data_IF_586709370199
#
_entry.id   IF_586709370199
#
_cell.length_a   1.000
_cell.length_b   1.000
_cell.length_c   1.000
_cell.angle_alpha   90.00
_cell.angle_beta   90.00
_cell.angle_gamma   90.00
#
_symmetry.space_group_name_H-M   'P 1'
#
loop_
_entity.id
_entity.type
_entity.pdbx_description
1 polymer ?
#
# COMPACT_ATOMS: atom_id res chain seq x y z
N UNK A 1 -19.41 17.62 8.77
CA UNK A 1 -19.69 15.72 9.11
C UNK A 1 -19.36 14.97 7.60
N UNK A 2 -18.22 14.29 7.07
CA UNK A 2 -18.16 13.98 6.16
C UNK A 2 -19.11 13.79 5.19
N UNK A 3 -20.37 13.50 5.12
CA UNK A 3 -21.43 13.28 4.22
C UNK A 3 -21.89 14.73 3.63
N UNK A 4 -21.08 15.88 3.92
CA UNK A 4 -21.23 17.34 3.73
C UNK A 4 -19.93 17.45 2.08
N UNK A 5 -19.35 16.35 2.35
CA UNK A 5 -17.79 16.67 1.58
C UNK A 5 -18.31 15.34 0.24
N UNK A 6 -19.22 15.14 -0.68
CA UNK A 6 -19.71 13.88 -1.15
C UNK A 6 -18.62 12.92 -1.44
N UNK A 7 -17.82 12.60 -0.30
CA UNK A 7 -17.22 11.46 -0.48
C UNK A 7 -18.11 10.19 -0.16
N UNK A 8 -17.32 8.94 -1.10
CA UNK A 8 -18.12 7.71 -1.33
C UNK A 8 -18.10 7.10 0.36
N UNK A 9 -19.15 6.26 0.57
CA UNK A 9 -18.55 5.48 2.21
C UNK A 9 -17.91 4.69 2.50
N UNK A 10 -17.42 4.02 1.33
CA UNK A 10 -16.34 3.07 1.03
C UNK A 10 -14.92 3.68 1.29
N UNK A 11 -14.70 5.00 0.63
CA UNK A 11 -13.44 5.82 0.97
C UNK A 11 -13.77 6.38 2.67
N UNK A 12 -14.72 6.62 2.60
CA UNK A 12 -14.77 6.75 3.99
C UNK A 12 -14.23 5.65 5.12
N UNK A 13 -14.62 4.51 4.87
CA UNK A 13 -14.51 3.16 5.30
C UNK A 13 -13.14 3.37 5.27
N UNK A 14 -12.15 3.21 4.12
CA UNK A 14 -11.16 3.31 4.09
C UNK A 14 -10.14 3.92 4.50
N UNK A 15 -10.48 5.17 4.60
CA UNK A 15 -9.59 6.69 5.60
C UNK A 15 -9.46 6.51 7.30
N UNK A 16 -11.01 6.06 7.12
CA UNK A 16 -10.93 5.56 9.15
C UNK A 16 -10.70 4.42 9.37
N UNK A 17 -10.98 3.26 8.90
CA UNK A 17 -9.87 2.23 9.12
C UNK A 17 -8.77 2.23 10.36
N UNK A 18 -8.81 1.03 11.05
CA UNK A 18 -7.60 1.16 12.08
C UNK A 18 -7.61 2.06 13.00
N UNK A 19 -8.27 3.24 12.95
CA UNK A 19 -7.88 4.57 13.89
C UNK A 19 -6.54 5.23 13.23
N UNK A 20 -6.26 5.53 12.21
CA UNK A 20 -5.54 5.61 11.48
C UNK A 20 -5.83 7.63 10.79
N UNK A 21 -6.49 8.31 11.82
CA UNK A 21 -6.27 9.30 11.94
C UNK A 21 -7.61 10.27 12.33
N UNK A 22 -7.32 11.65 12.81
CA UNK A 22 -8.60 12.53 13.36
C UNK A 22 -8.90 13.08 12.22
N UNK A 23 -9.95 13.59 12.68
CA UNK A 23 -10.82 13.66 11.33
C UNK A 23 -10.68 14.57 10.82
N UNK A 24 -9.62 15.79 10.09
CA UNK A 24 -9.74 16.46 9.75
C UNK A 24 -8.45 15.98 8.81
N UNK A 25 -7.33 15.05 8.93
CA UNK A 25 -6.22 14.16 8.05
C UNK A 25 -7.03 12.96 7.02
N UNK A 26 -8.55 12.59 7.51
CA UNK A 26 -9.46 11.78 6.77
C UNK A 26 -9.62 11.95 5.73
N UNK A 27 -10.94 13.68 5.74
CA UNK A 27 -11.42 14.00 4.62
C UNK A 27 -10.47 14.39 3.82
N UNK A 28 -9.09 14.78 3.92
CA UNK A 28 -8.47 15.30 3.03
C UNK A 28 -7.78 14.08 2.12
N UNK A 29 -7.73 13.30 2.93
CA UNK A 29 -6.91 11.63 2.00
C UNK A 29 -8.63 11.01 1.33
N UNK A 30 -9.80 10.78 1.93
CA UNK A 30 -10.65 11.11 0.83
C UNK A 30 -11.02 11.59 -0.62
N UNK A 31 -10.99 13.28 -0.60
CA UNK A 31 -10.98 14.08 -1.37
C UNK A 31 -9.98 13.75 -2.65
N UNK A 32 -8.30 13.13 -2.41
CA UNK A 32 -7.39 12.57 -3.41
C UNK A 32 -7.83 11.28 -3.50
N UNK A 33 -8.65 9.98 -2.70
CA UNK A 33 -9.09 9.09 -3.42
C UNK A 33 -10.10 8.78 -4.35
N UNK A 34 -11.01 10.15 -4.05
CA UNK A 34 -12.28 10.44 -4.58
C UNK A 34 -11.66 10.76 -6.39
N UNK A 35 -10.73 11.61 -6.43
CA UNK A 35 -10.32 11.79 -7.46
C UNK A 35 -9.51 10.76 -8.32
N UNK A 36 -8.59 9.98 -7.45
CA UNK A 36 -8.23 8.93 -8.07
C UNK A 36 -8.90 7.84 -8.62
N UNK A 37 -10.10 7.92 -7.94
CA UNK A 37 -10.63 6.54 -8.13
C UNK A 37 -11.48 6.97 -9.47
N UNK A 38 -10.81 8.15 -10.03
CA UNK A 38 -11.69 8.49 -11.69
C UNK A 38 -10.30 8.31 -12.50
N UNK A 39 -8.79 8.29 -11.78
CA UNK A 39 -8.13 8.02 -12.97
C UNK A 39 -7.73 6.62 -13.53
N UNK A 40 -8.14 6.34 -14.28
CA UNK A 40 -7.51 5.53 -15.02
C UNK A 40 -5.88 4.55 -15.26
N UNK A 41 -4.68 5.94 -14.62
CA UNK A 41 -3.27 5.60 -14.53
C UNK A 41 -3.18 5.01 -13.18
N UNK A 42 -4.14 4.94 -12.31
CA UNK A 42 -4.41 4.70 -11.05
C UNK A 42 -4.50 3.16 -10.79
N UNK A 43 -5.22 2.89 -11.91
CA UNK A 43 -5.56 1.63 -11.45
C UNK A 43 -4.96 0.42 -10.98
N UNK A 44 -3.38 0.65 -12.09
CA UNK A 44 -2.56 -0.64 -11.82
C UNK A 44 -2.00 -0.06 -10.03
N UNK A 45 -1.83 0.62 -9.65
CA UNK A 45 -1.43 1.48 -8.23
C UNK A 45 -2.08 0.67 -7.26
N UNK A 46 -3.61 0.70 -7.22
CA UNK A 46 -4.55 0.17 -6.48
C UNK A 46 -4.26 -1.32 -6.57
N UNK A 47 -4.50 -1.90 -7.83
CA UNK A 47 -4.32 -3.39 -7.92
C UNK A 47 -2.83 -3.77 -7.25
N UNK A 48 -2.15 -3.37 -7.63
CA UNK A 48 -0.58 -3.72 -6.95
C UNK A 48 -0.58 -3.68 -5.54
N UNK A 49 -0.94 -2.00 -4.45
CA UNK A 49 -0.58 -2.04 -3.59
C UNK A 49 -1.89 -2.64 -2.33
N UNK A 50 -3.53 -3.16 -3.26
CA UNK A 50 -4.29 -4.10 -2.52
C UNK A 50 -3.58 -5.78 -2.96
N UNK A 51 -3.10 -6.58 -3.38
CA UNK A 51 -2.41 -7.53 -3.33
C UNK A 51 -1.32 -7.42 -2.33
N UNK A 52 -0.83 -6.61 -2.11
CA UNK A 52 0.12 -6.62 -0.99
C UNK A 52 -0.55 -6.45 0.24
N UNK A 53 -1.64 -5.67 0.14
CA UNK A 53 -2.49 -5.74 2.05
C UNK A 53 -3.13 -6.88 1.73
N UNK A 54 -3.31 -7.79 1.05
CA UNK A 54 -4.04 -9.46 1.15
C UNK A 54 -3.22 -10.13 1.53
N UNK A 55 -2.30 -10.09 0.73
CA UNK A 55 -1.14 -11.73 1.47
C UNK A 55 -0.52 -10.97 2.66
N UNK A 56 -0.19 -9.66 3.15
CA UNK A 56 0.33 -9.03 4.38
C UNK A 56 -1.00 -10.03 5.61
N UNK A 57 -1.74 -10.06 5.45
CA UNK A 57 -2.98 -10.60 6.33
C UNK A 57 -2.50 -12.05 6.64
N UNK A 58 -1.39 -13.19 5.98
CA UNK A 58 -0.75 -13.96 5.96
C UNK A 58 0.44 -14.05 6.82
N UNK A 59 1.07 -12.49 6.97
CA UNK A 59 2.22 -12.53 7.89
C UNK A 59 1.97 -12.27 9.50
N UNK A 60 1.19 -12.96 9.86
CA UNK A 60 1.39 -12.78 11.41
C UNK A 60 2.63 -13.20 11.79
N UNK A 61 3.15 -14.05 11.59
CA UNK A 61 4.64 -14.53 12.23
C UNK A 61 5.83 -14.02 11.38
N UNK A 62 5.57 -13.02 10.65
CA UNK A 62 6.60 -12.15 9.80
C UNK A 62 7.00 -11.43 10.67
N UNK A 63 8.78 -11.31 10.31
CA UNK A 63 9.69 -9.99 11.12
C UNK A 63 10.24 -8.96 10.48
N UNK A 64 11.42 -9.15 10.97
CA UNK A 64 12.13 -8.18 9.78
C UNK A 64 13.04 -9.04 8.71
N UNK A 65 12.99 -7.88 7.52
CA UNK A 65 13.21 -8.49 6.36
C UNK A 65 14.43 -8.78 6.26
N UNK A 66 15.29 -9.96 5.59
CA UNK A 66 16.68 -10.01 5.86
C UNK A 66 17.32 -10.52 4.92
N UNK A 67 17.76 -9.64 3.81
CA UNK A 67 18.07 -9.31 2.34
C UNK A 67 19.59 -10.79 2.08
N UNK A 68 19.82 -11.71 2.90
CA UNK A 68 20.44 -12.37 2.55
C UNK A 68 19.49 -13.60 2.11
N UNK A 69 18.38 -13.59 2.88
CA UNK A 69 17.41 -14.86 2.19
C UNK A 69 16.94 -14.45 0.71
N UNK A 70 17.16 -13.30 -0.03
CA UNK A 70 16.73 -12.98 -1.44
C UNK A 70 16.84 -13.89 -2.45
N UNK A 71 16.14 -14.22 -3.26
CA UNK A 71 16.39 -15.17 -4.65
C UNK A 71 16.51 -14.86 -5.73
N UNK A 72 15.91 -13.52 -6.15
CA UNK A 72 15.79 -12.96 -7.35
C UNK A 72 15.96 -11.39 -7.17
N UNK A 73 16.32 -10.42 -8.11
CA UNK A 73 16.53 -9.82 -8.24
C UNK A 73 15.59 -8.18 -8.16
N UNK A 74 14.30 -8.99 -8.08
CA UNK A 74 12.89 -8.55 -7.49
C UNK A 74 13.01 -8.00 -6.88
N UNK A 75 13.01 -9.34 -5.52
CA UNK A 75 12.82 -9.44 -4.30
C UNK A 75 13.98 -7.81 -3.99
N UNK A 76 15.21 -7.99 -4.60
CA UNK A 76 15.77 -6.64 -3.76
C UNK A 76 15.69 -5.71 -4.44
N UNK A 77 15.02 -5.38 -5.60
CA UNK A 77 14.75 -4.03 -6.23
C UNK A 77 13.24 -3.43 -5.22
N UNK A 78 11.98 -4.67 -5.27
CA UNK A 78 11.17 -3.84 -4.69
C UNK A 78 11.78 -3.35 -2.68
N UNK A 79 12.58 -4.14 -2.03
CA UNK A 79 12.92 -3.87 -1.07
C UNK A 79 13.87 -2.21 -0.90
N UNK A 80 14.54 -2.63 -1.89
CA UNK A 80 15.09 -0.97 -2.20
C UNK A 80 14.43 -0.51 -2.26
N UNK A 81 13.89 0.00 -3.43
CA UNK A 81 12.37 0.80 -3.42
C UNK A 81 11.82 1.40 -2.47
N UNK A 82 11.16 0.84 -1.69
CA UNK A 82 10.54 0.55 -0.61
C UNK A 82 11.73 1.38 0.59
N UNK A 83 12.84 1.04 0.91
CA UNK A 83 13.61 1.58 1.65
C UNK A 83 13.86 3.27 1.21
N UNK A 84 14.03 3.63 0.01
CA UNK A 84 14.15 4.84 -0.66
C UNK A 84 13.26 5.81 -0.54
N UNK A 85 12.44 5.12 -0.61
CA UNK A 85 11.05 6.30 -0.25
C UNK A 85 10.11 6.09 1.00
N UNK A 86 10.40 5.29 1.98
CA UNK A 86 10.52 5.24 3.27
C UNK A 86 9.80 6.42 4.21
N UNK A 87 11.22 6.90 4.02
CA UNK A 87 11.66 8.30 5.15
C UNK A 87 10.81 9.16 4.36
N UNK A 88 10.99 9.70 3.36
CA UNK A 88 10.83 10.62 2.38
C UNK A 88 8.42 10.23 2.95
N UNK A 89 7.95 9.40 2.39
CA UNK A 89 6.72 9.20 2.51
C UNK A 89 6.04 9.37 4.01
N UNK A 90 6.59 8.95 5.03
CA UNK A 90 6.72 9.52 6.45
C UNK A 90 6.48 10.46 7.07
N UNK A 91 7.66 11.22 6.26
CA UNK A 91 7.69 12.91 6.69
C UNK A 91 6.84 13.73 6.00
N UNK A 92 6.48 12.92 4.35
CA UNK A 92 5.34 13.83 3.81
C UNK A 92 3.45 13.70 4.84
N UNK A 93 3.56 12.69 5.00
CA UNK A 93 2.31 12.35 6.10
C UNK A 93 2.10 13.18 7.42
N UNK A 94 3.55 13.24 8.26
CA UNK A 94 3.82 14.24 8.91
C UNK A 94 3.80 15.76 8.62
N UNK A 95 3.74 15.87 7.42
CA UNK A 95 3.59 17.62 7.06
C UNK A 95 2.27 17.44 6.05
N UNK A 96 1.20 16.43 6.45
CA UNK A 96 0.02 16.83 5.82
C UNK A 96 -0.06 17.01 4.38
N UNK A 97 1.28 16.33 3.58
CA UNK A 97 1.51 16.70 2.48
C UNK A 97 0.68 15.39 1.24
N UNK A 98 -0.16 14.82 1.62
CA UNK A 98 -1.18 13.98 1.50
C UNK A 98 -0.84 13.09 -0.47
N UNK A 99 -1.42 14.40 -1.09
CA UNK A 99 -1.22 13.97 -2.41
C UNK A 99 0.39 13.57 -3.11
N UNK A 100 1.34 14.13 -2.12
CA UNK A 100 3.02 13.75 -2.32
C UNK A 100 3.41 12.56 -1.85
N UNK A 101 2.48 12.40 -0.74
CA UNK A 101 2.72 10.87 0.03
C UNK A 101 2.09 9.37 -0.75
N UNK A 102 0.80 10.41 -1.69
CA UNK A 102 0.22 9.27 -2.28
C UNK A 102 0.97 8.72 -3.41
N UNK A 103 1.83 9.94 -4.02
CA UNK A 103 2.89 9.59 -5.28
C UNK A 103 3.88 8.88 -5.01
N UNK A 104 4.47 9.11 -3.83
CA UNK A 104 5.30 8.12 -3.05
C UNK A 104 4.97 6.54 -3.21
N UNK A 105 3.89 6.10 -2.69
CA UNK A 105 3.11 5.02 -2.55
C UNK A 105 3.50 4.32 -4.00
N UNK A 106 2.21 5.31 -4.77
CA UNK A 106 2.25 4.84 -6.61
C UNK A 106 3.71 4.46 -6.96
N UNK A 107 4.59 4.77 -6.69
CA UNK A 107 6.09 4.75 -6.92
C UNK A 107 6.13 2.95 -6.75
N UNK A 108 5.53 2.27 -5.92
CA UNK A 108 5.91 1.19 -5.49
C UNK A 108 4.96 0.34 -6.53
N UNK A 109 4.77 0.64 -7.70
CA UNK A 109 3.37 -0.25 -8.59
C UNK A 109 4.31 -1.18 -9.37
N UNK A 110 5.14 -0.58 -10.24
CA UNK A 110 6.10 -1.13 -10.92
C UNK A 110 6.70 -2.47 -10.29
N UNK A 111 7.53 -1.95 -8.90
CA UNK A 111 8.41 -2.91 -8.34
C UNK A 111 7.22 -3.73 -7.63
N UNK A 112 6.22 -3.76 -7.52
CA UNK A 112 5.43 -5.04 -7.24
C UNK A 112 5.19 -5.48 -7.66
N UNK A 113 4.71 -5.19 -9.18
CA UNK A 113 4.04 -6.06 -10.12
C UNK A 113 5.24 -6.73 -10.74
N UNK A 114 6.38 -6.32 -10.21
CA UNK A 114 7.67 -7.25 -11.16
C UNK A 114 7.84 -8.26 -9.96
N UNK A 115 7.59 -8.16 -8.67
CA UNK A 115 7.87 -8.95 -7.39
C UNK A 115 6.81 -10.01 -7.68
N UNK A 116 5.72 -9.47 -8.16
CA UNK A 116 4.58 -10.76 -7.78
C UNK A 116 4.94 -11.99 -9.24
N UNK A 117 4.98 -11.20 -10.23
CA UNK A 117 5.21 -11.48 -11.86
C UNK A 117 6.64 -12.70 -11.78
N UNK A 118 7.79 -12.36 -11.26
CA UNK A 118 9.04 -13.41 -10.96
C UNK A 118 8.91 -13.89 -9.29
N UNK A 119 7.92 -13.59 -8.62
CA UNK A 119 8.46 -14.33 -7.20
C UNK A 119 7.40 -14.99 -6.80
N UNK A 120 7.56 -16.67 -6.85
CA UNK A 120 6.30 -17.02 -5.70
C UNK A 120 6.36 -16.52 -4.18
N UNK A 121 5.33 -15.50 -3.50
CA UNK A 121 5.40 -15.57 -2.21
C UNK A 121 5.44 -16.75 -1.50
N UNK A 122 4.09 -17.78 -1.72
CA UNK A 122 4.04 -18.91 -0.91
C UNK A 122 4.82 -20.19 -0.98
N UNK A 123 6.20 -19.74 -0.81
CA UNK A 123 7.50 -20.41 -1.11
C UNK A 123 7.49 -21.86 -0.18
N UNK A 124 8.11 -22.81 -0.96
CA UNK A 124 8.55 -23.95 0.18
C UNK A 124 9.47 -23.91 1.42
N UNK A 125 10.38 -22.81 1.31
CA UNK A 125 11.40 -22.97 1.94
C UNK A 125 10.77 -21.75 3.02
N UNK A 126 10.78 -22.16 4.44
CA UNK A 126 9.63 -21.25 4.95
C UNK A 126 10.56 -19.73 5.68
N UNK A 127 11.70 -20.19 5.43
CA UNK A 127 12.74 -18.77 5.70
C UNK A 127 12.49 -17.91 4.55
N UNK A 128 12.16 -18.21 3.05
CA UNK A 128 12.17 -17.18 2.25
C UNK A 128 10.63 -16.67 1.90
N UNK A 129 10.22 -17.67 2.47
CA UNK A 129 8.32 -17.56 2.33
C UNK A 129 7.85 -16.31 3.74
N UNK A 130 8.44 -16.74 4.71
CA UNK A 130 8.83 -15.56 5.80
C UNK A 130 8.84 -14.16 5.56
N UNK A 131 10.68 -14.30 4.94
CA UNK A 131 10.98 -12.91 4.70
C UNK A 131 10.00 -11.86 3.02
N UNK A 132 9.68 -12.84 2.39
CA UNK A 132 8.63 -12.18 1.13
C UNK A 132 7.49 -11.19 2.29
N UNK A 133 6.96 -12.61 3.04
CA UNK A 133 5.52 -11.85 3.66
C UNK A 133 6.15 -10.42 4.80
N UNK A 134 7.45 -10.51 5.43
CA UNK A 134 7.91 -9.30 6.06
C UNK A 134 7.84 -8.12 5.26
N UNK A 135 8.56 -8.49 4.37
CA UNK A 135 8.52 -7.18 2.91
C UNK A 135 7.61 -7.12 2.53
N UNK A 136 6.43 -7.90 2.23
CA UNK A 136 5.15 -7.41 1.84
C UNK A 136 3.63 -6.76 3.12
N UNK A 137 4.44 -7.16 4.65
CA UNK A 137 3.69 -6.60 5.59
C UNK A 137 4.38 -4.99 5.84
N UNK A 138 5.84 -4.73 5.89
CA UNK A 138 6.51 -3.31 5.90
C UNK A 138 5.42 -2.68 5.13
N UNK A 139 5.18 -2.97 3.86
CA UNK A 139 4.61 -2.13 2.64
C UNK A 139 3.15 -1.69 2.43
N UNK A 140 2.50 -3.06 3.72
CA UNK A 140 1.22 -3.09 3.98
C UNK A 140 1.09 -1.73 4.96
N UNK A 141 2.27 -1.89 5.77
CA UNK A 141 1.91 -0.94 7.17
C UNK A 141 1.82 0.72 6.73
N UNK A 142 2.54 0.55 5.79
CA UNK A 142 3.07 1.95 4.96
C UNK A 142 1.51 2.41 4.54
N UNK A 143 1.37 1.34 3.73
CA UNK A 143 -0.47 1.92 2.82
C UNK A 143 -1.04 2.20 4.01
N UNK A 144 -1.01 0.95 4.78
CA UNK A 144 -2.57 2.01 6.24
C UNK A 144 -2.32 2.75 6.57
N UNK A 145 -1.00 3.50 6.99
CA UNK A 145 -1.07 4.80 7.30
C UNK A 145 -1.63 5.85 6.19
N UNK A 146 -1.86 5.18 5.36
CA UNK A 146 -2.25 6.03 4.03
C UNK A 146 -4.34 6.31 4.52
N UNK A 147 -4.10 4.89 3.63
CA UNK A 147 -5.97 4.10 3.92
C UNK A 147 -5.58 2.34 3.99
N UNK A 148 -7.14 1.86 4.12
CA UNK A 148 -7.20 0.58 3.33
C UNK A 148 -7.85 0.70 2.14
N UNK A 149 -6.58 0.60 0.77
CA UNK A 149 -7.21 0.83 -0.48
C UNK A 149 -8.14 -0.34 -0.40
N UNK A 150 -7.70 -1.49 -0.06
CA UNK A 150 -9.16 -2.87 0.03
C UNK A 150 -10.39 -2.49 0.15
N UNK A 151 -11.14 -1.51 1.18
CA UNK A 151 -12.36 -1.12 0.98
C UNK A 151 -12.65 0.04 0.29
N UNK A 152 -12.09 0.58 -0.78
CA UNK A 152 -12.57 1.06 -2.03
C UNK A 152 -13.04 0.37 -2.78
N UNK A 153 -14.09 0.44 -3.55
CA UNK A 153 -14.97 0.02 -4.53
C UNK A 153 -14.46 0.65 -5.87
N UNK A 154 -13.47 -0.21 -6.81
CA UNK A 154 -12.91 -0.08 -7.91
C UNK A 154 -14.43 -0.72 -8.92
N UNK A 155 -15.24 -0.18 -9.77
CA UNK A 155 -16.06 0.11 -10.41
C UNK A 155 -15.12 -0.99 -11.75
N UNK A 156 -15.24 -2.12 -11.73
CA UNK A 156 -14.50 -2.35 -12.89
C UNK A 156 -15.32 -2.66 -13.89
N UNK A 157 -15.53 -1.80 -14.71
CA UNK A 157 -15.94 -1.35 -16.53
C UNK A 157 -15.85 -2.82 -17.01
N UNK A 158 -15.93 -3.68 -17.22
CA UNK A 158 -16.49 -4.50 -18.08
C UNK A 158 -16.83 -3.66 -19.48
#
# INVERSE_FOLDING_TARGET
MLREDHIDPDIVEAVLANGIGVFPSASAKGRILVEKRQDQAFKPVHEALGRVLNLAKKAEDAGTVDPSLFENAEEERLHQVHQSIHEAYVALLQQEQWEDALNKLSGLAEPIHAFFEHTMVMAEDKNVRLNRLSMLKAIAEDVYLFADLNAIEWKQQF
#
